data_IF_267879631760
#
_entry.id   IF_267879631760
#
_cell.length_a   1.000
_cell.length_b   1.000
_cell.length_c   1.000
_cell.angle_alpha   90.00
_cell.angle_beta   90.00
_cell.angle_gamma   90.00
#
_symmetry.space_group_name_H-M   'P 1'
#
loop_
_entity.id
_entity.type
_entity.pdbx_description
1 polymer ?
#
# COMPACT_ATOMS: atom_id res chain seq x y z
N UNK A 1 -29.41 15.28 -13.94
CA UNK A 1 -29.26 13.83 -13.37
C UNK A 1 -29.12 12.71 -14.90
N UNK A 2 -28.11 12.93 -15.11
CA UNK A 2 -27.98 11.96 -16.54
C UNK A 2 -27.51 10.37 -15.96
N UNK A 3 -28.48 9.58 -16.17
CA UNK A 3 -28.56 8.19 -15.75
C UNK A 3 -27.15 7.62 -16.27
N UNK A 4 -26.14 7.04 -15.81
CA UNK A 4 -25.29 6.43 -16.64
C UNK A 4 -25.66 5.46 -17.47
N UNK A 5 -25.56 5.34 -18.72
CA UNK A 5 -26.17 4.13 -19.74
C UNK A 5 -26.16 2.78 -19.47
N UNK A 6 -26.92 2.31 -19.76
CA UNK A 6 -27.39 0.58 -19.08
C UNK A 6 -26.29 -0.02 -19.87
N UNK A 7 -25.31 -0.73 -19.14
CA UNK A 7 -24.57 -1.52 -20.23
C UNK A 7 -24.34 -2.15 -21.14
N UNK A 8 -23.89 -2.69 -22.27
CA UNK A 8 -24.08 -3.62 -23.42
C UNK A 8 -24.51 -5.05 -22.53
N UNK A 9 -25.47 -5.83 -23.04
CA UNK A 9 -26.05 -6.60 -23.06
C UNK A 9 -26.23 -7.60 -24.21
N UNK A 10 -25.40 -8.79 -24.31
CA UNK A 10 -25.72 -9.67 -25.95
C UNK A 10 -26.99 -9.67 -25.50
N UNK A 11 -28.00 -10.57 -26.28
CA UNK A 11 -29.44 -10.59 -26.11
C UNK A 11 -29.72 -11.99 -27.57
N UNK A 12 -30.76 -12.72 -26.98
CA UNK A 12 -30.77 -14.05 -27.77
C UNK A 12 -31.44 -13.65 -29.17
N UNK A 13 -31.08 -14.48 -29.85
CA UNK A 13 -31.56 -13.92 -31.43
C UNK A 13 -33.25 -15.06 -32.02
N UNK A 14 -34.01 -14.58 -32.45
CA UNK A 14 -35.19 -14.94 -33.31
C UNK A 14 -34.43 -16.60 -34.12
N UNK A 15 -33.31 -16.70 -34.84
CA UNK A 15 -33.38 -17.58 -35.20
C UNK A 15 -31.70 -18.63 -34.53
N UNK A 16 -31.77 -18.17 -33.52
CA UNK A 16 -31.01 -19.11 -32.53
C UNK A 16 -31.48 -18.74 -31.19
N UNK A 17 -32.23 -19.18 -30.59
CA UNK A 17 -33.24 -18.81 -28.99
C UNK A 17 -32.36 -18.55 -27.98
N UNK A 18 -31.22 -19.68 -27.81
CA UNK A 18 -30.06 -19.41 -26.70
C UNK A 18 -28.77 -18.83 -27.14
N UNK A 19 -28.40 -18.12 -26.17
CA UNK A 19 -26.65 -17.64 -26.03
C UNK A 19 -26.25 -18.78 -26.16
N UNK A 20 -24.79 -18.42 -26.70
CA UNK A 20 -23.89 -19.59 -26.44
C UNK A 20 -22.73 -19.10 -24.93
N UNK A 21 -22.00 -20.19 -24.75
CA UNK A 21 -21.44 -20.02 -23.77
C UNK A 21 -20.71 -18.82 -23.22
N UNK A 22 -20.17 -18.94 -24.35
CA UNK A 22 -19.08 -17.28 -24.63
C UNK A 22 -20.36 -15.63 -24.16
N UNK A 23 -21.24 -16.08 -24.66
CA UNK A 23 -22.04 -14.55 -24.97
C UNK A 23 -22.39 -14.87 -23.23
N UNK A 24 -22.93 -15.97 -22.67
CA UNK A 24 -23.31 -15.99 -21.07
C UNK A 24 -22.13 -15.14 -20.26
N UNK A 25 -20.90 -15.40 -20.59
CA UNK A 25 -19.72 -15.52 -20.11
C UNK A 25 -19.35 -13.80 -20.25
N UNK A 26 -19.72 -13.64 -21.42
CA UNK A 26 -19.48 -11.76 -21.53
C UNK A 26 -20.52 -11.08 -21.13
N UNK A 27 -21.56 -11.79 -20.93
CA UNK A 27 -22.77 -10.98 -20.20
C UNK A 27 -22.81 -10.82 -18.22
N UNK A 28 -21.92 -11.91 -17.76
CA UNK A 28 -21.86 -11.60 -16.69
C UNK A 28 -20.71 -11.29 -16.30
N UNK A 29 -19.38 -11.36 -16.84
CA UNK A 29 -18.36 -9.99 -16.50
C UNK A 29 -18.51 -8.83 -16.91
N UNK A 30 -19.58 -8.54 -17.81
CA UNK A 30 -20.04 -6.80 -17.49
C UNK A 30 -20.68 -6.40 -16.37
N UNK A 31 -21.43 -7.27 -16.23
CA UNK A 31 -22.09 -7.00 -14.81
C UNK A 31 -21.34 -7.16 -13.64
N UNK A 32 -20.56 -8.15 -13.92
CA UNK A 32 -19.68 -7.90 -12.47
C UNK A 32 -18.94 -6.61 -12.18
N UNK A 33 -18.19 -6.35 -13.45
CA UNK A 33 -17.45 -5.00 -13.83
C UNK A 33 -18.40 -3.98 -13.36
N UNK A 34 -19.56 -3.66 -13.76
CA UNK A 34 -19.78 -2.30 -13.40
C UNK A 34 -20.77 -2.06 -11.82
N UNK A 35 -21.04 -3.72 -11.10
CA UNK A 35 -20.73 -3.46 -10.01
C UNK A 35 -19.45 -3.51 -9.18
N UNK A 36 -18.07 -4.03 -9.55
CA UNK A 36 -17.21 -3.50 -9.30
C UNK A 36 -16.65 -2.23 -9.27
N UNK A 37 -16.69 -1.76 -10.31
CA UNK A 37 -16.50 -0.33 -11.05
C UNK A 37 -17.05 0.84 -9.83
N UNK A 38 -19.17 0.30 -9.62
CA UNK A 38 -19.44 1.46 -8.60
C UNK A 38 -19.13 0.94 -7.07
N UNK A 39 -18.36 -0.55 -7.20
CA UNK A 39 -18.00 0.01 -5.32
C UNK A 39 -16.90 0.45 -5.03
N UNK A 40 -15.75 0.68 -6.45
CA UNK A 40 -14.66 1.26 -6.75
C UNK A 40 -14.77 2.86 -6.41
N UNK A 41 -15.80 3.15 -7.00
CA UNK A 41 -16.12 4.99 -6.61
C UNK A 41 -16.97 5.07 -5.02
N UNK A 42 -17.32 3.85 -4.61
CA UNK A 42 -17.48 4.30 -3.20
C UNK A 42 -16.47 3.82 -2.67
N UNK A 43 -15.51 3.65 -2.41
CA UNK A 43 -14.37 3.21 -1.76
C UNK A 43 -13.53 4.44 -1.90
N UNK A 44 -13.08 5.32 -3.47
CA UNK A 44 -13.04 6.39 -3.45
C UNK A 44 -12.83 7.59 -2.94
N UNK A 45 -14.62 7.88 -2.94
CA UNK A 45 -15.27 8.71 -2.00
C UNK A 45 -14.94 8.48 -0.23
N UNK A 46 -15.19 7.46 -0.27
CA UNK A 46 -14.50 6.75 1.47
C UNK A 46 -13.16 7.20 1.51
N UNK A 47 -12.26 6.87 0.81
CA UNK A 47 -10.88 7.50 0.65
C UNK A 47 -10.75 8.44 0.62
N UNK A 48 -10.96 9.52 0.33
CA UNK A 48 -10.68 11.22 0.01
C UNK A 48 -11.38 11.77 1.76
N UNK A 49 -12.37 10.98 2.13
CA UNK A 49 -12.67 11.21 3.69
C UNK A 49 -11.54 10.73 4.88
N UNK A 50 -11.53 9.72 4.07
CA UNK A 50 -10.05 8.86 5.17
C UNK A 50 -8.55 10.04 5.15
N UNK A 51 -8.60 10.07 3.85
CA UNK A 51 -7.31 11.22 3.63
C UNK A 51 -7.70 12.52 4.24
N UNK A 52 -8.90 12.95 4.41
CA UNK A 52 -9.11 14.10 5.34
C UNK A 52 -8.90 14.30 6.34
N UNK A 53 -9.44 13.01 7.36
CA UNK A 53 -8.99 12.79 8.82
C UNK A 53 -7.68 12.67 9.17
N UNK A 54 -7.11 11.61 8.18
CA UNK A 54 -5.33 11.63 8.08
C UNK A 54 -4.72 12.66 8.64
N UNK A 55 -4.90 13.92 7.57
CA UNK A 55 -4.01 14.68 7.48
C UNK A 55 -4.58 16.25 8.47
N UNK A 56 -6.23 15.77 8.97
CA UNK A 56 -6.39 17.36 9.79
C UNK A 56 -6.79 16.69 11.04
N UNK A 57 -6.51 15.30 11.41
CA UNK A 57 -6.76 14.85 12.95
C UNK A 57 -5.44 13.82 13.27
N UNK A 58 -5.10 12.90 12.58
CA UNK A 58 -4.27 11.54 12.78
C UNK A 58 -2.79 12.61 12.57
N UNK A 59 -2.23 13.21 11.18
CA UNK A 59 -1.02 13.89 11.40
C UNK A 59 -0.83 15.15 12.82
N UNK A 60 -1.43 15.95 13.29
CA UNK A 60 -1.37 16.49 14.22
C UNK A 60 -1.17 15.26 15.93
N UNK A 61 -2.38 14.38 16.19
CA UNK A 61 -2.26 13.86 16.90
C UNK A 61 -0.62 13.20 17.16
N UNK A 62 0.30 12.71 15.76
CA UNK A 62 1.21 11.70 15.66
C UNK A 62 2.39 13.36 16.63
N UNK A 63 2.01 14.53 15.73
CA UNK A 63 2.86 15.31 16.13
C UNK A 63 3.07 15.89 17.68
N UNK A 64 1.56 15.83 18.43
CA UNK A 64 1.28 16.35 19.65
C UNK A 64 2.13 14.76 20.47
N UNK A 65 2.01 13.65 20.00
CA UNK A 65 2.88 12.79 20.59
C UNK A 65 4.47 12.75 20.61
N UNK A 66 4.55 12.87 19.32
CA UNK A 66 5.94 13.21 19.28
C UNK A 66 6.31 14.37 20.89
N UNK A 67 6.11 15.57 20.39
CA UNK A 67 6.30 16.40 21.51
C UNK A 67 6.06 16.12 23.08
N UNK A 68 4.99 15.34 23.37
CA UNK A 68 4.93 14.50 24.70
C UNK A 68 5.86 13.51 25.08
N UNK A 69 6.47 12.78 23.90
CA UNK A 69 7.55 11.32 24.43
C UNK A 69 8.89 12.90 24.86
N UNK A 70 9.19 13.75 24.20
CA UNK A 70 10.55 14.59 24.41
C UNK A 70 9.76 15.09 25.66
N UNK A 71 8.74 15.60 26.06
CA UNK A 71 8.42 16.21 27.37
C UNK A 71 8.49 15.53 28.44
N UNK A 72 8.51 13.78 28.13
CA UNK A 72 8.70 13.25 28.99
C UNK A 72 9.99 12.98 29.30
N UNK A 73 10.32 12.61 28.31
CA UNK A 73 12.47 12.56 28.74
C UNK A 73 13.16 13.85 29.31
N UNK A 74 12.32 14.65 28.97
CA UNK A 74 12.76 16.36 29.58
C UNK A 74 12.63 16.28 31.35
N UNK A 75 11.71 15.73 31.04
CA UNK A 75 11.06 15.76 33.23
C UNK A 75 11.73 14.57 33.59
N UNK A 76 11.76 13.03 32.94
CA UNK A 76 12.81 12.23 33.28
C UNK A 76 14.19 12.96 33.79
N UNK A 77 14.71 12.97 32.77
CA UNK A 77 16.22 14.06 32.82
C UNK A 77 15.94 15.03 34.12
N UNK A 78 15.05 16.04 34.04
CA UNK A 78 15.20 16.44 35.56
C UNK A 78 15.11 15.80 36.92
N UNK A 79 14.17 14.93 36.95
CA UNK A 79 13.84 14.04 38.60
C UNK A 79 14.82 13.92 38.64
N UNK A 80 15.98 12.83 37.71
CA UNK A 80 16.86 12.63 38.04
C UNK A 80 18.13 12.97 39.15
N UNK A 81 17.73 14.45 38.58
CA UNK A 81 18.72 16.10 39.14
C UNK A 81 18.25 16.31 40.58
N UNK A 82 16.77 16.71 40.53
CA UNK A 82 16.10 16.77 41.32
C UNK A 82 15.85 16.29 42.68
N UNK A 83 15.51 14.87 42.10
CA UNK A 83 14.94 13.66 43.68
C UNK A 83 15.78 12.88 43.89
N UNK A 84 15.89 12.96 45.08
CA UNK A 84 16.66 11.70 45.95
C UNK A 84 15.21 10.35 45.39
N UNK A 85 16.27 9.64 44.42
CA UNK A 85 15.61 8.51 44.04
C UNK A 85 16.52 7.39 44.88
N UNK A 86 15.82 5.89 44.97
CA UNK A 86 16.20 4.83 45.69
C UNK A 86 17.40 4.12 44.48
N UNK A 87 18.81 3.48 44.79
CA UNK A 87 19.73 2.70 43.51
C UNK A 87 18.53 1.71 42.57
N UNK A 88 17.62 1.60 43.29
CA UNK A 88 16.89 0.87 42.41
C UNK A 88 16.35 1.76 41.32
N UNK A 89 15.51 2.89 42.04
CA UNK A 89 14.76 3.77 41.03
C UNK A 89 15.35 4.32 40.11
N UNK A 90 17.12 4.30 40.59
CA UNK A 90 17.37 5.27 39.86
C UNK A 90 18.52 4.70 38.87
N UNK A 91 18.55 3.28 38.70
CA UNK A 91 18.63 1.94 38.47
C UNK A 91 17.59 2.28 36.64
N UNK A 92 16.32 2.25 37.03
CA UNK A 92 15.19 2.03 36.09
C UNK A 92 15.54 3.16 35.22
N UNK A 93 15.13 4.47 36.37
CA UNK A 93 15.00 5.64 35.47
C UNK A 93 15.81 5.83 34.39
N UNK A 94 16.93 5.66 34.75
CA UNK A 94 18.60 5.54 33.47
C UNK A 94 18.30 4.95 32.26
N UNK A 95 18.01 3.53 32.81
CA UNK A 95 17.61 2.91 31.88
C UNK A 95 16.22 3.35 30.79
N UNK A 96 15.15 3.41 31.10
CA UNK A 96 14.06 4.31 30.86
C UNK A 96 14.51 5.29 29.72
N UNK A 97 15.52 6.92 30.29
CA UNK A 97 16.40 7.48 29.66
C UNK A 97 17.22 7.42 28.57
N UNK A 98 17.74 6.27 28.48
CA UNK A 98 19.03 5.59 27.66
C UNK A 98 17.85 5.03 26.23
N UNK A 99 16.80 4.28 26.83
CA UNK A 99 16.12 3.76 25.76
C UNK A 99 14.98 4.44 24.84
N UNK A 100 14.87 5.92 25.61
CA UNK A 100 13.83 6.77 25.14
C UNK A 100 14.85 7.87 23.97
N UNK A 101 15.79 7.99 24.63
CA UNK A 101 17.03 9.17 24.02
C UNK A 101 17.36 7.86 22.36
N UNK A 102 17.40 6.93 22.76
CA UNK A 102 17.76 6.56 21.62
C UNK A 102 17.03 6.22 20.35
N UNK A 103 15.85 5.92 20.97
CA UNK A 103 14.09 5.73 20.21
C UNK A 103 13.70 6.78 19.61
N UNK A 104 14.19 8.28 20.00
CA UNK A 104 13.82 9.57 19.87
C UNK A 104 14.94 10.20 18.55
N UNK A 105 16.50 9.44 18.25
CA UNK A 105 16.73 9.83 17.75
C UNK A 105 16.27 9.51 15.61
N UNK A 106 16.92 10.97 15.55
CA UNK A 106 16.79 10.85 13.43
C UNK A 106 15.83 12.03 13.47
N UNK A 107 15.79 12.86 14.09
CA UNK A 107 15.23 14.04 13.80
C UNK A 107 15.69 15.84 14.12
N UNK A 108 15.10 16.91 13.98
CA UNK A 108 15.48 18.04 14.42
C UNK A 108 16.05 18.24 15.54
N UNK A 109 15.94 17.29 16.78
CA UNK A 109 16.43 17.75 17.95
C UNK A 109 17.61 16.59 18.66
N UNK A 110 17.96 15.70 17.57
CA UNK A 110 19.55 14.64 17.84
C UNK A 110 20.36 15.81 18.01
N UNK A 111 21.06 16.88 18.37
CA UNK A 111 22.02 17.30 19.18
C UNK A 111 21.58 17.44 20.79
N UNK A 112 19.78 17.62 20.67
CA UNK A 112 19.57 17.61 22.47
C UNK A 112 19.93 16.49 22.79
N UNK A 113 19.45 15.22 22.00
CA UNK A 113 19.25 14.13 22.48
C UNK A 113 20.67 13.25 22.81
N UNK A 114 21.53 13.52 21.85
CA UNK A 114 23.01 13.42 21.72
C UNK A 114 23.90 13.52 22.95
N UNK A 115 23.74 14.68 24.16
CA UNK A 115 23.87 15.17 24.93
C UNK A 115 23.57 14.77 26.07
N UNK A 116 21.90 13.72 26.04
CA UNK A 116 21.10 12.97 27.11
C UNK A 116 22.09 11.84 27.37
N UNK A 117 21.90 11.86 25.37
CA UNK A 117 22.62 10.17 25.56
C UNK A 117 24.36 9.63 26.31
N UNK A 118 25.35 10.91 25.98
CA UNK A 118 26.10 11.64 26.61
C UNK A 118 26.25 11.31 28.35
N UNK A 119 25.27 12.07 28.81
CA UNK A 119 24.89 12.14 29.94
C UNK A 119 25.10 11.03 30.99
N UNK A 120 24.48 10.14 30.39
CA UNK A 120 23.66 8.90 30.83
C UNK A 120 24.48 7.63 30.53
N UNK A 121 24.86 7.59 29.69
CA UNK A 121 25.98 6.13 28.76
C UNK A 121 27.09 6.89 28.82
N UNK A 122 27.73 7.74 29.43
CA UNK A 122 28.64 8.50 29.13
C UNK A 122 29.84 8.12 27.90
N UNK A 123 28.84 7.80 26.78
CA UNK A 123 29.74 7.19 25.54
C UNK A 123 29.06 8.57 24.27
N UNK A 124 29.68 8.68 23.49
CA UNK A 124 29.32 9.50 22.19
C UNK A 124 28.58 8.48 21.65
N UNK A 125 27.49 9.05 21.03
CA UNK A 125 26.21 8.08 20.38
C UNK A 125 26.71 8.27 18.94
N UNK A 126 27.16 8.87 18.60
CA UNK A 126 28.11 8.90 16.70
C UNK A 126 28.82 7.97 16.69
N UNK A 127 29.88 7.57 17.77
CA UNK A 127 30.47 6.78 17.86
C UNK A 127 30.66 5.06 18.08
N UNK A 128 29.53 5.08 19.25
CA UNK A 128 28.84 4.33 19.76
C UNK A 128 28.15 3.52 18.23
N UNK A 129 27.08 4.18 17.61
CA UNK A 129 26.23 3.80 16.25
C UNK A 129 27.82 3.31 14.96
N UNK A 130 28.70 4.37 15.04
CA UNK A 130 29.66 3.90 14.18
C UNK A 130 30.03 2.44 14.49
N UNK A 131 30.75 1.90 15.25
CA UNK A 131 30.60 0.62 15.80
C UNK A 131 30.00 -0.73 15.94
N UNK A 132 28.72 -0.46 15.92
CA UNK A 132 27.77 -1.30 15.91
C UNK A 132 27.33 -1.05 14.41
N UNK A 133 27.68 -0.23 13.26
CA UNK A 133 27.16 -0.37 11.96
C UNK A 133 28.27 -1.05 11.21
N UNK A 134 29.32 -0.97 11.76
CA UNK A 134 30.90 -1.68 11.66
C UNK A 134 30.45 -3.18 11.87
N UNK A 135 30.39 -3.65 13.12
CA UNK A 135 30.00 -4.87 13.71
C UNK A 135 29.25 -5.70 13.17
N UNK A 136 27.48 -4.76 12.66
CA UNK A 136 26.61 -5.53 11.79
C UNK A 136 27.22 -6.13 10.47
N UNK A 137 28.38 -5.00 9.81
CA UNK A 137 28.82 -5.30 8.39
C UNK A 137 29.66 -6.29 8.14
N UNK A 138 30.65 -6.25 9.30
CA UNK A 138 31.37 -7.35 9.81
C UNK A 138 30.79 -8.72 9.79
N UNK A 139 29.49 -9.01 10.36
CA UNK A 139 28.88 -10.43 10.33
C UNK A 139 28.51 -10.17 9.19
N UNK A 140 27.70 -9.37 8.68
CA UNK A 140 26.78 -9.73 7.01
C UNK A 140 27.96 -10.50 5.99
N UNK A 141 28.98 -9.61 6.34
CA UNK A 141 30.13 -9.92 5.12
C UNK A 141 30.46 -12.18 5.53
N UNK A 142 30.88 -12.15 6.85
CA UNK A 142 31.60 -13.25 6.88
C UNK A 142 29.91 -14.25 6.89
N UNK A 143 28.53 -13.98 6.96
CA UNK A 143 27.87 -14.84 6.80
C UNK A 143 27.10 -15.25 5.09
N UNK A 144 27.71 -14.10 4.37
CA UNK A 144 27.29 -13.84 3.57
C UNK A 144 28.51 -14.30 2.18
N UNK A 145 29.25 -14.03 2.87
CA UNK A 145 30.89 -14.00 2.01
C UNK A 145 30.81 -13.23 1.07
N UNK A 146 30.55 -11.83 1.34
CA UNK A 146 30.44 -10.72 0.19
C UNK A 146 31.73 -9.93 1.40
N UNK A 147 32.16 -8.74 0.59
CA UNK A 147 32.52 -7.75 0.68
C UNK A 147 31.52 -6.41 0.63
N UNK A 148 30.88 -6.13 1.86
CA UNK A 148 30.43 -4.51 1.88
C UNK A 148 30.89 -3.46 1.10
N UNK A 149 30.72 -2.37 0.25
CA UNK A 149 31.60 -1.51 0.42
C UNK A 149 31.50 -0.48 1.80
N UNK A 150 32.25 0.38 1.57
CA UNK A 150 31.75 1.68 2.88
C UNK A 150 30.99 2.53 2.59
N UNK A 151 29.73 2.78 1.37
CA UNK A 151 28.66 3.40 0.54
C UNK A 151 27.56 2.76 0.79
N UNK A 152 27.60 1.44 1.45
CA UNK A 152 26.24 0.73 1.38
C UNK A 152 25.93 1.22 2.55
N UNK A 153 24.45 1.69 2.39
CA UNK A 153 23.47 1.85 3.56
C UNK A 153 22.99 1.04 4.29
N UNK A 154 23.31 0.34 5.82
CA UNK A 154 23.25 -0.69 6.30
C UNK A 154 21.69 -0.51 6.81
N UNK A 155 21.17 0.58 6.65
CA UNK A 155 19.83 0.54 7.57
C UNK A 155 18.75 0.50 6.54
N UNK A 156 19.45 0.27 5.19
CA UNK A 156 18.04 0.32 3.74
C UNK A 156 18.56 -1.62 3.34
N UNK A 157 17.39 -2.13 3.91
CA UNK A 157 17.34 -3.77 3.40
C UNK A 157 17.46 -3.63 1.95
N UNK A 158 16.97 -2.86 0.88
CA UNK A 158 16.75 -2.76 -0.34
C UNK A 158 18.18 -2.64 -1.23
N UNK A 159 18.82 -1.49 -0.13
CA UNK A 159 20.10 -1.08 -0.63
C UNK A 159 21.43 -2.19 -0.25
N UNK A 160 21.23 -2.69 0.19
CA UNK A 160 21.80 -4.23 1.32
C UNK A 160 21.89 -5.03 -0.17
N UNK A 161 20.73 -5.54 0.05
CA UNK A 161 20.01 -6.37 -1.15
C UNK A 161 20.46 -6.57 -2.33
N UNK A 162 20.21 -4.77 -2.98
CA UNK A 162 21.21 -4.59 -4.55
C UNK A 162 22.50 -4.82 -4.84
N UNK A 163 23.56 -4.99 -3.19
CA UNK A 163 24.76 -4.18 -3.44
C UNK A 163 25.13 -6.02 -3.43
N UNK A 164 24.27 -6.91 -2.57
CA UNK A 164 25.03 -8.22 -2.69
C UNK A 164 24.49 -9.02 -3.96
N UNK A 165 22.93 -8.44 -4.61
CA UNK A 165 22.88 -8.87 -6.18
C UNK A 165 23.78 -8.55 -7.31
N UNK A 166 24.36 -7.13 -7.07
CA UNK A 166 25.38 -6.60 -7.95
C UNK A 166 26.75 -7.23 -7.78
N UNK A 167 26.91 -7.57 -6.79
CA UNK A 167 28.62 -8.63 -6.43
C UNK A 167 28.05 -10.16 -6.90
N UNK A 168 26.94 -10.55 -7.04
CA UNK A 168 26.30 -12.27 -6.85
C UNK A 168 26.48 -11.81 -8.80
N UNK A 169 26.45 -10.94 -9.53
CA UNK A 169 25.90 -10.54 -11.33
C UNK A 169 27.64 -10.33 -11.29
N UNK A 170 28.66 -9.86 -10.70
CA UNK A 170 29.77 -9.67 -10.91
C UNK A 170 30.45 -11.10 -10.84
N UNK A 171 30.09 -11.36 -9.94
CA UNK A 171 30.39 -12.76 -9.61
C UNK A 171 30.21 -14.19 -10.62
N UNK A 172 28.92 -14.00 -11.27
CA UNK A 172 28.78 -14.85 -11.83
C UNK A 172 28.97 -14.34 -13.75
N UNK A 173 28.78 -13.31 -14.00
CA UNK A 173 29.15 -12.85 -15.32
C UNK A 173 30.75 -12.87 -15.53
N UNK A 174 31.74 -12.76 -14.39
CA UNK A 174 33.22 -13.20 -14.38
C UNK A 174 32.92 -14.62 -14.59
N UNK A 175 32.07 -15.80 -14.36
CA UNK A 175 32.03 -16.88 -14.47
C UNK A 175 31.26 -17.55 -15.76
N UNK A 176 30.27 -16.15 -16.27
CA UNK A 176 29.39 -16.57 -17.63
C UNK A 176 30.39 -16.18 -19.02
N UNK A 177 31.30 -15.61 -18.43
CA UNK A 177 32.41 -15.22 -19.81
C UNK A 177 32.53 -16.60 -20.20
N UNK A 178 32.54 -17.58 -20.09
CA UNK A 178 32.24 -19.04 -20.04
C UNK A 178 31.19 -19.24 -20.77
N UNK A 179 30.31 -18.89 -20.71
CA UNK A 179 28.82 -19.78 -20.74
C UNK A 179 28.03 -18.78 -22.20
N UNK A 180 27.52 -19.24 -23.74
CA UNK A 180 26.45 -18.24 -23.98
C UNK A 180 25.07 -18.15 -23.62
N UNK A 181 23.72 -17.25 -24.37
CA UNK A 181 22.68 -16.86 -23.65
C UNK A 181 21.79 -18.28 -24.15
N UNK A 182 20.85 -18.55 -23.19
CA UNK A 182 19.98 -19.49 -23.00
C UNK A 182 19.04 -18.64 -24.12
N UNK A 183 18.12 -19.24 -25.29
CA UNK A 183 17.19 -18.81 -25.66
C UNK A 183 15.57 -18.33 -24.76
N UNK A 184 14.69 -17.68 -25.05
CA UNK A 184 13.15 -17.72 -24.74
C UNK A 184 12.94 -18.56 -24.79
N UNK A 185 11.98 -19.23 -23.79
CA UNK A 185 10.71 -20.44 -23.69
C UNK A 185 9.74 -19.79 -24.45
N UNK A 186 8.69 -21.18 -25.19
CA UNK A 186 7.50 -21.21 -25.89
C UNK A 186 6.76 -20.54 -25.73
N UNK A 187 6.77 -21.15 -24.00
CA UNK A 187 5.30 -20.38 -23.31
C UNK A 187 5.18 -18.57 -23.48
N UNK A 188 6.79 -17.65 -23.40
CA UNK A 188 6.99 -15.99 -23.40
C UNK A 188 6.64 -15.88 -24.11
N UNK A 189 7.23 -16.92 -25.45
CA UNK A 189 6.45 -16.57 -27.09
C UNK A 189 5.21 -16.15 -27.41
N UNK A 190 4.39 -17.46 -26.96
CA UNK A 190 2.91 -17.25 -26.78
C UNK A 190 2.23 -16.44 -26.20
N UNK A 191 2.89 -15.85 -25.18
CA UNK A 191 2.10 -15.00 -24.00
C UNK A 191 2.42 -13.60 -24.92
N UNK A 192 3.23 -13.51 -25.24
CA UNK A 192 3.90 -11.86 -26.02
C UNK A 192 3.08 -12.04 -27.81
N UNK A 193 3.09 -13.07 -28.33
CA UNK A 193 2.25 -13.16 -28.98
C UNK A 193 0.41 -12.79 -28.93
N UNK A 194 -0.05 -13.37 -27.70
CA UNK A 194 -1.22 -13.31 -26.92
C UNK A 194 -1.45 -11.49 -26.70
N UNK A 195 -0.56 -11.29 -26.35
CA UNK A 195 -0.29 -9.58 -26.18
C UNK A 195 -0.21 -8.91 -27.32
N UNK A 196 0.37 -9.24 -28.05
CA UNK A 196 0.12 -8.33 -29.56
C UNK A 196 -0.87 -8.68 -30.10
N UNK A 197 -1.31 -9.46 -30.01
CA UNK A 197 -2.76 -9.74 -30.62
C UNK A 197 -3.74 -8.37 -30.17
N UNK A 198 -3.31 -8.89 -29.05
CA UNK A 198 -4.76 -7.80 -27.91
C UNK A 198 -4.41 -6.56 -28.03
N UNK A 199 -3.33 -5.79 -28.41
CA UNK A 199 -3.05 -4.56 -28.47
C UNK A 199 -3.85 -3.81 -30.37
N UNK A 200 -3.48 -5.13 -30.61
CA UNK A 200 -4.21 -4.97 -32.06
C UNK A 200 -5.32 -4.55 -32.47
N UNK A 201 -6.08 -6.16 -31.71
CA UNK A 201 -7.89 -5.40 -31.76
C UNK A 201 -8.35 -4.24 -31.14
N UNK A 202 -7.68 -3.65 -29.69
CA UNK A 202 -8.07 -2.41 -29.28
C UNK A 202 -7.99 -1.30 -30.28
N UNK A 203 -6.66 -1.55 -31.08
CA UNK A 203 -6.38 -0.88 -31.96
C UNK A 203 -7.39 -0.70 -33.41
N UNK A 204 -7.78 -1.87 -33.90
CA UNK A 204 -8.76 -1.92 -34.69
C UNK A 204 -9.90 -1.26 -34.18
N UNK A 205 -10.71 -1.48 -33.10
CA UNK A 205 -12.17 -1.09 -32.64
C UNK A 205 -11.74 0.58 -32.76
N UNK A 206 -10.65 0.93 -31.93
CA UNK A 206 -10.54 2.06 -32.52
C UNK A 206 -10.39 2.87 -33.31
N UNK A 207 -9.57 2.67 -34.51
CA UNK A 207 -9.49 2.51 -36.13
C UNK A 207 -10.85 3.36 -36.70
N UNK A 208 -12.04 1.65 -36.24
CA UNK A 208 -13.26 1.64 -36.64
C UNK A 208 -14.24 2.78 -36.66
N UNK A 209 -13.87 3.04 -34.85
CA UNK A 209 -14.90 4.01 -34.20
C UNK A 209 -14.75 5.62 -34.71
N UNK A 210 -12.76 5.62 -34.63
CA UNK A 210 -12.12 6.84 -35.47
C UNK A 210 -12.93 7.41 -37.32
N UNK A 211 -13.08 5.95 -37.86
CA UNK A 211 -13.33 6.25 -39.44
C UNK A 211 -15.06 6.51 -39.20
N UNK A 212 -16.24 5.81 -38.39
CA UNK A 212 -17.72 6.12 -38.29
C UNK A 212 -17.44 7.61 -37.36
N UNK A 213 -17.19 7.96 -37.00
CA UNK A 213 -17.30 9.04 -35.89
C UNK A 213 -17.02 10.68 -37.28
N UNK A 214 -15.90 10.01 -38.16
CA UNK A 214 -15.02 11.03 -38.93
C UNK A 214 -16.23 12.10 -38.86
N UNK A 215 -16.07 13.66 -38.51
CA UNK A 215 -17.06 15.06 -38.35
C UNK A 215 -16.45 15.26 -39.94
N UNK A 216 -15.76 15.13 -40.69
CA UNK A 216 -15.51 16.08 -42.03
C UNK A 216 -16.44 15.06 -42.94
N UNK A 217 -17.19 14.24 -43.07
CA UNK A 217 -17.38 13.75 -43.73
C UNK A 217 -19.32 13.56 -43.38
N UNK A 218 -20.03 14.29 -42.74
CA UNK A 218 -21.10 14.58 -42.50
C UNK A 218 -21.13 16.16 -42.92
N UNK A 219 -22.46 16.17 -44.23
CA UNK A 219 -23.05 17.51 -44.42
C UNK A 219 -24.02 17.99 -43.27
N UNK A 220 -24.87 17.01 -42.49
CA UNK A 220 -25.88 17.88 -41.42
C UNK A 220 -24.81 18.63 -40.43
N UNK A 221 -24.68 19.91 -40.09
CA UNK A 221 -24.43 20.65 -38.57
C UNK A 221 -24.56 19.67 -37.74
N UNK A 222 -25.67 19.62 -37.30
CA UNK A 222 -26.05 19.06 -35.85
C UNK A 222 -25.39 17.42 -35.54
N UNK A 223 -25.37 16.80 -36.74
CA UNK A 223 -25.02 15.40 -36.76
C UNK A 223 -23.11 15.75 -36.33
N UNK A 224 -22.47 16.62 -36.92
CA UNK A 224 -21.18 16.98 -37.06
C UNK A 224 -20.78 17.46 -35.37
N UNK A 225 -21.63 18.37 -34.80
CA UNK A 225 -21.74 18.51 -33.55
C UNK A 225 -21.59 17.21 -32.55
N UNK A 226 -22.60 16.32 -32.77
CA UNK A 226 -22.66 15.09 -31.79
C UNK A 226 -21.55 14.17 -32.33
N UNK A 227 -20.93 14.20 -33.91
CA UNK A 227 -20.07 13.17 -33.73
C UNK A 227 -18.79 13.48 -33.05
N UNK A 228 -18.76 15.14 -33.40
CA UNK A 228 -17.57 15.59 -32.17
C UNK A 228 -17.24 14.96 -30.70
N UNK A 229 -18.30 15.21 -30.40
CA UNK A 229 -18.50 14.91 -28.72
C UNK A 229 -18.03 13.15 -28.61
N UNK A 230 -18.85 12.60 -29.52
CA UNK A 230 -18.28 10.98 -29.65
C UNK A 230 -17.01 10.61 -29.61
N UNK A 231 -16.56 11.15 -31.18
CA UNK A 231 -14.91 11.34 -31.03
C UNK A 231 -13.82 11.94 -29.83
N UNK A 232 -14.34 12.74 -29.01
CA UNK A 232 -13.97 13.06 -27.63
C UNK A 232 -13.96 12.07 -26.53
N UNK A 233 -15.32 11.51 -26.19
CA UNK A 233 -15.41 10.48 -25.85
C UNK A 233 -14.45 9.02 -25.65
N UNK A 234 -14.37 8.41 -27.27
CA UNK A 234 -13.63 7.90 -27.93
C UNK A 234 -12.32 7.74 -27.37
N UNK A 235 -11.86 9.24 -27.79
CA UNK A 235 -9.92 9.34 -27.73
C UNK A 235 -10.08 9.47 -25.66
N UNK A 236 -10.60 9.83 -24.75
CA UNK A 236 -10.78 9.43 -23.53
C UNK A 236 -10.67 7.95 -23.12
N UNK A 237 -11.82 7.24 -23.66
CA UNK A 237 -11.43 6.13 -23.12
C UNK A 237 -10.62 5.29 -24.14
N UNK A 238 -9.71 5.80 -24.98
CA UNK A 238 -8.89 4.94 -25.69
C UNK A 238 -7.17 5.46 -25.36
N UNK A 239 -7.18 6.32 -24.82
CA UNK A 239 -5.68 6.69 -23.66
C UNK A 239 -6.34 6.32 -22.31
N UNK A 240 -7.40 6.01 -21.75
CA UNK A 240 -7.61 5.08 -20.73
C UNK A 240 -7.48 3.53 -20.55
N UNK A 241 -7.22 3.07 -21.72
CA UNK A 241 -7.24 1.63 -22.26
C UNK A 241 -8.69 1.25 -21.99
N UNK A 242 -9.64 2.04 -21.84
CA UNK A 242 -11.30 1.70 -21.31
C UNK A 242 -12.05 1.07 -21.95
N UNK A 243 -11.36 -0.34 -22.51
CA UNK A 243 -11.82 -1.41 -23.59
C UNK A 243 -13.04 -1.36 -23.66
N UNK A 244 -14.31 -0.96 -22.58
CA UNK A 244 -15.95 -0.95 -22.12
C UNK A 244 -16.49 0.11 -22.32
N UNK A 245 -15.67 1.59 -22.15
CA UNK A 245 -15.93 2.57 -22.80
C UNK A 245 -16.12 2.82 -24.52
N UNK A 246 -15.02 2.31 -25.22
CA UNK A 246 -14.80 2.10 -26.32
C UNK A 246 -15.91 0.73 -26.80
N UNK A 247 -16.21 0.02 -26.48
CA UNK A 247 -17.22 -1.23 -27.16
C UNK A 247 -18.74 -0.22 -26.91
N UNK A 248 -18.93 0.32 -25.53
CA UNK A 248 -20.12 1.37 -24.97
C UNK A 248 -20.42 1.60 -26.50
N UNK A 249 -19.33 2.32 -26.79
CA UNK A 249 -19.39 3.98 -27.73
C UNK A 249 -19.49 3.11 -29.08
N UNK A 250 -18.72 1.84 -29.69
CA UNK A 250 -19.05 1.39 -30.50
C UNK A 250 -20.91 0.63 -30.65
N UNK A 251 -20.94 0.19 -29.67
CA UNK A 251 -22.44 0.25 -29.72
C UNK A 251 -23.55 1.23 -29.70
N UNK A 252 -23.16 2.21 -29.28
CA UNK A 252 -24.02 3.14 -29.02
C UNK A 252 -24.17 4.02 -30.68
N UNK A 253 -23.11 3.59 -31.54
CA UNK A 253 -22.95 4.02 -32.76
C UNK A 253 -23.31 2.99 -33.84
N UNK A 254 -23.33 1.53 -33.90
CA UNK A 254 -24.27 0.45 -34.19
C UNK A 254 -25.65 -0.06 -33.38
N UNK A 255 -26.02 0.77 -32.56
CA UNK A 255 -27.59 1.01 -32.72
C UNK A 255 -28.00 1.13 -33.70
N UNK A 256 -27.54 1.91 -34.62
CA UNK A 256 -27.54 2.18 -36.55
C UNK A 256 -27.96 0.82 -37.28
N UNK A 257 -27.28 -0.15 -36.69
CA UNK A 257 -27.07 -1.43 -37.10
C UNK A 257 -26.82 -2.87 -36.00
N UNK A 258 -28.32 -3.17 -35.42
CA UNK A 258 -28.02 -4.00 -34.65
C UNK A 258 -27.87 -5.70 -35.16
N UNK A 259 -27.64 -5.42 -36.08
CA UNK A 259 -27.40 -6.90 -36.64
C UNK A 259 -25.38 -7.31 -36.96
N UNK A 260 -25.00 -6.42 -36.48
CA UNK A 260 -23.30 -6.49 -36.31
C UNK A 260 -22.63 -7.08 -35.15
N UNK A 261 -23.30 -6.88 -33.86
CA UNK A 261 -22.83 -7.27 -32.10
C UNK A 261 -23.33 -9.07 -32.31
N UNK A 262 -24.53 -9.41 -33.38
CA UNK A 262 -24.88 -10.51 -33.24
C UNK A 262 -24.02 -11.61 -33.57
N UNK A 263 -23.26 -10.75 -34.63
CA UNK A 263 -22.34 -11.82 -35.71
C UNK A 263 -20.85 -11.60 -35.20
N UNK A 264 -20.34 -11.31 -33.56
CA UNK A 264 -19.47 -11.28 -33.03
C UNK A 264 -18.88 -12.86 -33.36
N UNK A 265 -17.74 -13.22 -33.82
CA UNK A 265 -17.13 -14.37 -33.75
C UNK A 265 -16.81 -15.00 -32.71
N UNK A 266 -16.70 -16.19 -32.09
CA UNK A 266 -16.31 -16.66 -30.85
C UNK A 266 -15.07 -16.67 -30.83
N UNK A 267 -14.01 -16.51 -31.62
CA UNK A 267 -12.79 -16.00 -31.46
C UNK A 267 -12.83 -14.66 -30.97
N UNK A 268 -13.15 -13.76 -31.61
CA UNK A 268 -13.47 -12.15 -30.89
C UNK A 268 -14.06 -12.74 -29.73
N UNK A 269 -14.91 -13.48 -29.40
CA UNK A 269 -15.64 -13.60 -27.88
C UNK A 269 -15.20 -13.69 -26.96
N UNK A 270 -14.40 -14.98 -26.68
CA UNK A 270 -13.31 -15.78 -26.05
C UNK A 270 -12.09 -14.33 -25.71
N UNK A 271 -11.61 -13.41 -26.69
CA UNK A 271 -10.95 -12.70 -26.62
C UNK A 271 -11.26 -11.64 -25.60
N UNK A 272 -12.36 -10.80 -26.02
CA UNK A 272 -12.69 -10.44 -25.23
C UNK A 272 -13.32 -10.39 -23.59
N UNK A 273 -13.42 -11.95 -23.40
CA UNK A 273 -13.86 -12.00 -22.11
C UNK A 273 -12.26 -12.45 -21.17
N UNK A 274 -11.74 -12.45 -22.19
CA UNK A 274 -9.88 -12.63 -21.66
C UNK A 274 -10.25 -11.09 -20.87
N UNK A 275 -9.56 -10.34 -21.90
CA UNK A 275 -9.76 -8.79 -21.21
C UNK A 275 -10.61 -8.43 -19.82
N UNK A 276 -11.81 -8.95 -20.56
CA UNK A 276 -12.75 -8.01 -19.34
C UNK A 276 -12.50 -9.02 -17.77
N UNK A 277 -11.92 -10.06 -17.87
CA UNK A 277 -11.40 -10.79 -16.60
C UNK A 277 -10.26 -10.17 -15.83
N UNK A 278 -9.39 -9.77 -17.21
CA UNK A 278 -7.84 -8.92 -16.39
C UNK A 278 -8.73 -7.74 -15.75
N UNK A 279 -9.33 -6.81 -16.55
CA UNK A 279 -10.00 -5.72 -15.96
C UNK A 279 -11.04 -6.06 -14.89
N UNK A 280 -11.60 -7.00 -14.55
CA UNK A 280 -12.33 -7.33 -13.66
C UNK A 280 -11.14 -7.62 -12.10
N UNK A 281 -10.04 -8.44 -12.27
CA UNK A 281 -9.30 -8.18 -11.57
C UNK A 281 -8.61 -7.57 -11.11
N UNK A 282 -7.89 -6.84 -12.23
CA UNK A 282 -7.00 -5.11 -11.81
C UNK A 282 -8.41 -4.38 -10.74
N UNK A 283 -9.57 -4.17 -11.24
CA UNK A 283 -10.37 -3.51 -10.20
C UNK A 283 -10.51 -4.15 -8.34
N UNK A 284 -10.48 -5.34 -8.50
CA UNK A 284 -10.59 -6.01 -7.61
C UNK A 284 -9.21 -6.08 -6.93
N UNK A 285 -8.29 -5.56 -7.17
CA UNK A 285 -6.96 -5.44 -6.66
C UNK A 285 -6.76 -4.07 -6.44
N UNK A 286 -7.51 -3.24 -6.86
CA UNK A 286 -7.49 -1.67 -6.62
C UNK A 286 -8.68 -1.42 -5.30
N UNK A 287 -9.58 -2.28 -5.40
CA UNK A 287 -10.41 -2.09 -4.64
C UNK A 287 -9.46 -2.88 -2.99
N UNK A 288 -8.33 -3.78 -2.77
CA UNK A 288 -8.21 -4.37 -2.07
C UNK A 288 -6.96 -3.27 -1.58
N UNK A 289 -6.09 -2.82 -2.15
CA UNK A 289 -5.10 -1.85 -1.92
C UNK A 289 -5.62 -0.73 -1.24
N UNK A 290 -6.84 -0.19 -1.71
CA UNK A 290 -7.54 1.02 -1.08
C UNK A 290 -8.00 0.51 0.64
N UNK A 291 -8.55 -0.69 0.53
CA UNK A 291 -8.91 -1.35 1.86
C UNK A 291 -7.66 -1.35 2.78
N UNK A 292 -6.43 -2.53 1.76
CA UNK A 292 -5.80 -2.43 3.22
C UNK A 292 -4.64 -0.64 3.70
N UNK A 293 -4.78 0.07 2.39
CA UNK A 293 -4.18 1.47 3.12
C UNK A 293 -5.00 1.80 4.17
N UNK A 294 -6.26 1.78 4.54
CA UNK A 294 -7.49 2.79 5.39
C UNK A 294 -6.83 1.60 6.00
N UNK A 295 -6.88 0.29 6.20
CA UNK A 295 -6.62 -0.68 7.74
C UNK A 295 -5.74 -0.05 8.07
N UNK A 296 -3.84 0.05 7.44
CA UNK A 296 -2.95 0.18 7.88
C UNK A 296 -2.77 2.07 8.45
N UNK A 297 -3.15 2.84 7.79
CA UNK A 297 -3.36 4.20 8.14
C UNK A 297 -3.99 4.14 9.63
N UNK A 298 -5.30 3.51 9.33
CA UNK A 298 -6.28 3.57 10.83
C UNK A 298 -5.95 2.38 12.31
N UNK A 299 -4.90 1.62 11.95
CA UNK A 299 -4.58 0.47 12.59
C UNK A 299 -5.47 -0.59 12.76
N UNK A 300 -6.23 -0.63 11.86
CA UNK A 300 -7.42 -1.55 12.14
C UNK A 300 -6.88 -3.28 11.98
N UNK A 301 -7.80 -4.12 12.42
CA UNK A 301 -7.44 -5.50 12.84
C UNK A 301 -7.56 -6.01 11.58
N UNK A 302 -6.60 -6.68 11.37
CA UNK A 302 -6.44 -7.22 9.45
C UNK A 302 -7.58 -8.05 8.88
N UNK A 303 -8.44 -8.71 10.05
CA UNK A 303 -9.84 -9.78 9.74
C UNK A 303 -10.79 -8.72 10.02
N UNK A 304 -10.88 -7.54 10.71
CA UNK A 304 -12.13 -6.38 10.74
C UNK A 304 -13.05 -6.65 8.99
N UNK A 305 -14.25 -6.20 9.20
CA UNK A 305 -14.90 -6.32 8.01
C UNK A 305 -15.15 -4.70 7.93
N UNK A 306 -14.67 -3.98 6.71
CA UNK A 306 -14.53 -2.90 6.69
C UNK A 306 -15.45 -2.91 4.67
N UNK A 307 -16.58 -1.46 5.47
CA UNK A 307 -17.08 -1.38 3.99
C UNK A 307 -17.00 0.24 3.59
N UNK A 308 -17.50 0.67 2.54
CA UNK A 308 -17.74 2.33 2.07
C UNK A 308 -18.43 3.07 2.90
N UNK A 309 -19.62 2.88 3.27
CA UNK A 309 -20.70 3.26 3.79
C UNK A 309 -20.34 4.05 5.79
N UNK A 310 -19.29 2.56 6.30
CA UNK A 310 -19.17 2.62 7.50
C UNK A 310 -17.72 2.67 7.74
N UNK A 311 -16.99 2.86 7.06
CA UNK A 311 -15.34 2.80 6.84
C UNK A 311 -15.22 4.13 7.97
N UNK A 312 -15.67 5.16 7.48
CA UNK A 312 -15.34 6.40 8.13
C UNK A 312 -15.67 6.55 9.18
N UNK A 313 -16.89 6.25 9.74
CA UNK A 313 -17.68 5.86 10.67
C UNK A 313 -16.14 4.94 12.10
N UNK A 314 -15.49 3.82 11.64
CA UNK A 314 -14.81 3.38 12.16
C UNK A 314 -12.99 4.22 12.23
N UNK A 315 -12.67 4.77 10.77
CA UNK A 315 -11.54 5.57 11.30
C UNK A 315 -11.83 7.04 12.29
N UNK A 316 -13.18 7.67 12.48
CA UNK A 316 -13.37 8.32 13.62
C UNK A 316 -12.94 7.80 15.24
N UNK A 317 -13.73 6.73 15.08
CA UNK A 317 -13.46 5.65 16.48
C UNK A 317 -12.07 5.10 17.19
N UNK A 318 -11.34 5.41 15.65
CA UNK A 318 -9.34 5.17 16.30
C UNK A 318 -9.11 6.74 16.04
N UNK A 319 -9.51 7.43 15.75
CA UNK A 319 -8.90 8.38 16.08
C UNK A 319 -9.26 8.76 17.66
N UNK A 320 -10.81 9.00 18.01
CA UNK A 320 -10.79 8.84 19.46
C UNK A 320 -9.97 8.19 20.53
N UNK A 321 -9.88 7.30 20.49
CA UNK A 321 -9.48 5.87 20.68
C UNK A 321 -7.48 6.94 21.24
N UNK A 322 -7.24 7.25 19.95
CA UNK A 322 -5.55 7.90 20.54
C UNK A 322 -5.67 8.88 20.26
N UNK A 323 -6.81 9.67 20.91
CA UNK A 323 -7.02 10.90 21.64
C UNK A 323 -6.92 10.70 23.13
N UNK A 324 -7.75 10.00 23.57
CA UNK A 324 -7.75 9.61 24.82
C UNK A 324 -6.47 8.91 25.19
N UNK A 325 -5.95 8.45 24.90
CA UNK A 325 -4.64 7.81 25.33
C UNK A 325 -3.38 9.06 24.87
N UNK A 326 -4.07 9.98 24.49
CA UNK A 326 -2.53 11.15 24.34
C UNK A 326 -3.66 12.34 25.72
N UNK A 327 -4.65 11.88 25.97
CA UNK A 327 -5.35 12.78 27.01
C UNK A 327 -4.39 12.05 28.72
N UNK A 328 -4.41 10.70 28.63
CA UNK A 328 -3.49 9.72 29.49
C UNK A 328 -2.03 10.17 29.41
N UNK A 329 -1.78 10.34 28.21
CA UNK A 329 0.00 10.85 28.42
C UNK A 329 0.37 11.94 28.66
N UNK A 330 -0.70 13.02 28.71
CA UNK A 330 -0.57 14.16 29.02
C UNK A 330 -0.98 14.17 30.99
N UNK A 331 -1.57 13.24 31.32
CA UNK A 331 -1.98 13.24 32.79
C UNK A 331 -0.84 12.56 33.19
N UNK A 332 -0.16 11.36 32.91
CA UNK A 332 0.99 11.19 33.61
C UNK A 332 1.90 12.27 33.51
N UNK A 333 2.61 12.75 32.75
CA UNK A 333 3.87 13.75 31.91
C UNK A 333 3.29 15.00 33.70
N UNK A 334 2.13 15.10 34.24
CA UNK A 334 2.02 15.79 35.18
C UNK A 334 2.33 15.11 36.20
N UNK A 335 1.48 13.86 36.37
CA UNK A 335 2.41 13.06 37.42
C UNK A 335 3.78 12.60 37.84
N UNK A 336 4.85 12.53 37.15
CA UNK A 336 5.97 12.78 36.63
C UNK A 336 6.84 13.65 37.27
N UNK A 337 6.36 14.77 37.77
CA UNK A 337 7.22 16.09 38.02
C UNK A 337 6.63 15.89 39.70
N UNK A 338 5.98 14.98 40.85
CA UNK A 338 5.38 14.83 42.06
C UNK A 338 6.75 13.45 42.11
N UNK A 339 7.38 13.62 43.40
CA UNK A 339 8.11 12.43 43.60
C UNK A 339 7.61 10.82 44.50
N UNK A 340 6.90 11.19 44.96
CA UNK A 340 6.17 10.28 44.86
C UNK A 340 5.27 9.13 44.08
N UNK A 341 4.53 9.83 42.88
CA UNK A 341 3.76 9.56 41.75
C UNK A 341 5.34 9.11 40.88
N UNK A 342 6.27 9.54 40.24
CA UNK A 342 7.21 8.87 39.70
C UNK A 342 7.80 7.97 40.39
N UNK A 343 7.93 7.56 41.66
CA UNK A 343 8.51 6.76 42.47
C UNK A 343 7.40 5.36 42.24
N UNK A 344 5.95 5.68 42.20
CA UNK A 344 4.59 4.25 41.98
C UNK A 344 4.80 4.45 40.37
N UNK A 345 5.50 4.81 39.61
CA UNK A 345 5.32 5.04 38.26
C UNK A 345 6.71 3.97 37.67
N UNK A 346 8.13 4.45 38.16
CA UNK A 346 8.81 3.33 38.19
C UNK A 346 8.58 2.45 38.82
N UNK A 347 8.15 1.83 39.67
CA UNK A 347 7.83 0.71 40.04
C UNK A 347 6.46 0.11 38.81
N UNK A 348 5.77 0.62 38.42
CA UNK A 348 5.05 0.22 37.59
C UNK A 348 5.66 -0.42 36.03
N UNK A 349 6.56 0.35 36.03
CA UNK A 349 7.36 0.01 34.96
C UNK A 349 8.07 -1.14 34.94
N UNK A 350 8.46 -1.19 35.73
CA UNK A 350 9.35 -2.61 36.00
C UNK A 350 8.74 -3.70 36.00
N UNK A 351 7.03 -3.70 36.99
CA UNK A 351 6.46 -5.08 37.02
C UNK A 351 5.84 -4.91 35.40
N UNK A 352 6.15 -3.95 34.36
CA UNK A 352 5.74 -4.20 32.95
C UNK A 352 6.56 -5.02 32.08
N UNK A 353 7.77 -4.77 32.27
CA UNK A 353 9.12 -4.85 31.99
C UNK A 353 9.12 -6.69 32.23
N UNK A 354 8.81 -6.84 33.75
CA UNK A 354 9.41 -8.46 34.35
C UNK A 354 7.86 -9.70 34.14
N UNK A 355 6.35 -8.36 33.28
CA UNK A 355 5.30 -9.19 33.12
C UNK A 355 5.97 -9.66 30.82
N UNK A 356 6.05 -8.40 30.90
CA UNK A 356 6.74 -8.60 28.85
C UNK A 356 7.95 -9.59 28.81
N UNK A 357 8.90 -9.92 29.75
CA UNK A 357 10.30 -10.60 29.63
C UNK A 357 9.29 -11.97 30.38
N UNK A 358 8.12 -12.41 30.80
CA UNK A 358 7.31 -13.71 31.07
C UNK A 358 7.11 -14.01 29.88
N UNK A 359 6.23 -13.07 29.16
CA UNK A 359 5.37 -13.26 27.47
C UNK A 359 6.39 -13.95 26.74
N UNK A 360 7.74 -13.29 26.39
CA UNK A 360 8.66 -13.27 25.52
C UNK A 360 8.91 -14.86 25.41
N UNK A 361 9.52 -15.41 26.99
CA UNK A 361 9.85 -16.42 27.53
C UNK A 361 8.48 -17.80 26.73
N UNK A 362 7.44 -17.46 27.14
CA UNK A 362 6.18 -18.45 27.08
C UNK A 362 5.75 -18.51 25.70
N UNK A 363 5.80 -17.31 25.07
CA UNK A 363 5.78 -17.54 23.12
C UNK A 363 6.89 -18.31 22.74
N UNK A 364 7.98 -17.93 22.86
CA UNK A 364 9.14 -19.07 22.77
C UNK A 364 9.55 -20.35 22.84
N UNK A 365 8.56 -21.02 24.23
CA UNK A 365 8.16 -22.05 24.25
C UNK A 365 7.32 -22.84 23.92
N UNK A 366 6.31 -22.01 23.33
CA UNK A 366 5.06 -22.40 22.33
C UNK A 366 5.50 -22.40 20.90
N UNK A 367 6.53 -21.83 20.38
CA UNK A 367 6.91 -22.18 19.16
C UNK A 367 7.62 -22.96 18.88
N UNK A 368 8.75 -23.02 20.22
CA UNK A 368 9.69 -24.84 20.21
C UNK A 368 8.71 -25.85 20.29
N UNK A 369 7.26 -25.75 20.82
CA UNK A 369 6.57 -26.76 21.08
C UNK A 369 5.87 -27.18 19.53
N UNK A 370 5.63 -26.05 18.87
CA UNK A 370 5.16 -26.19 17.64
C UNK A 370 5.80 -26.69 16.81
N UNK A 371 7.21 -26.32 16.94
CA UNK A 371 8.31 -27.32 15.93
C UNK A 371 9.35 -28.16 15.71
N UNK A 372 8.55 -29.22 17.46
CA UNK A 372 9.12 -30.45 17.75
C UNK A 372 7.85 -31.29 17.69
N UNK A 373 6.32 -30.88 17.27
CA UNK A 373 5.32 -31.99 16.70
C UNK A 373 5.42 -31.84 15.75
#
# INVERSE_FOLDING_TARGET
MTVAPASPRIVAQPSRPQLSAGQKKFNTLMEKLETRRRLLQQWLAASTTCERLWVEELVPIFKEQAESDVAKLRLLDQASDQFRLSKKDRATLLEIICVMTMSLMGGERDEELKRLYLKYTGSDYDEDRRLEDEGFKASLEEELGVELGDDVDLQSIDDVTRHIEEQLRERAEQAQDSQKPKKPTASELRREQEQAEGSQSLREIYRRLVSALHPDREQDADERDRKTALMQRVNEAYESDNLLALLQMQMEIEQIDQTHIDSISDKRLKHFNRILSEQLRELEDEIHDRKMMIRERFLMDPYEDIRPKTVNAKCVRQINVLRENLDEVHEELYALTDPKSLKAWLREQREMADMLDMVEEFDDLEMLDTLFR
#
